data_IF_848830426006
#
_entry.id   IF_848830426006
#
_cell.length_a   1.000
_cell.length_b   1.000
_cell.length_c   1.000
_cell.angle_alpha   90.00
_cell.angle_beta   90.00
_cell.angle_gamma   90.00
#
_symmetry.space_group_name_H-M   'P 1'
#
loop_
_entity.id
_entity.type
_entity.pdbx_description
1 polymer ?
#
# COMPACT_ATOMS: atom_id res chain seq x y z
N UNK A 1 75.97 18.08 -1.18
CA UNK A 1 76.15 17.43 0.24
C UNK A 1 74.48 16.67 0.64
N UNK A 2 74.89 15.15 0.45
CA UNK A 2 73.99 14.53 0.41
C UNK A 2 73.14 13.88 0.90
N UNK A 3 72.05 13.19 0.56
CA UNK A 3 72.60 11.68 -0.57
C UNK A 3 71.39 10.56 -1.09
N UNK A 4 70.89 10.88 -2.25
CA UNK A 4 70.68 9.07 -2.49
C UNK A 4 70.33 8.30 -1.88
N UNK A 5 69.37 7.42 -2.34
CA UNK A 5 69.25 6.74 -3.75
C UNK A 5 68.28 5.52 -3.86
N UNK A 6 67.62 5.28 -4.83
CA UNK A 6 67.48 3.80 -6.17
C UNK A 6 67.15 2.47 -5.36
N UNK A 7 66.33 1.75 -5.97
CA UNK A 7 65.93 1.69 -7.04
C UNK A 7 65.59 0.56 -7.51
N UNK A 8 64.87 -0.03 -7.62
CA UNK A 8 64.61 -0.73 -8.93
C UNK A 8 63.67 -2.58 -8.89
N UNK A 9 62.75 -2.67 -9.73
CA UNK A 9 62.42 -2.80 -10.89
C UNK A 9 61.84 -4.98 -10.82
N UNK A 10 61.00 -5.17 -11.20
CA UNK A 10 60.81 -6.31 -11.98
C UNK A 10 60.55 -7.32 -11.24
N UNK A 11 59.32 -8.57 -11.79
CA UNK A 11 58.79 -9.74 -11.74
C UNK A 11 57.45 -10.17 -12.55
N UNK A 12 57.43 -10.31 -13.83
CA UNK A 12 56.42 -10.91 -14.14
C UNK A 12 56.20 -12.41 -13.97
N UNK A 13 55.57 -13.17 -13.43
CA UNK A 13 54.48 -14.55 -13.75
C UNK A 13 53.12 -14.28 -13.48
N UNK A 14 51.90 -15.04 -14.56
CA UNK A 14 51.69 -15.79 -14.71
C UNK A 14 51.02 -17.04 -13.54
N UNK A 15 49.96 -17.10 -13.44
CA UNK A 15 49.16 -18.08 -13.29
C UNK A 15 48.11 -18.01 -13.74
N UNK A 16 47.38 -19.46 -14.40
CA UNK A 16 46.11 -19.55 -15.22
C UNK A 16 45.00 -19.99 -14.42
N UNK A 17 43.80 -20.15 -15.10
CA UNK A 17 42.81 -20.25 -13.94
C UNK A 17 42.04 -21.77 -13.99
N UNK A 18 41.90 -22.43 -12.77
CA UNK A 18 41.79 -23.67 -12.80
C UNK A 18 40.23 -24.07 -12.97
N UNK A 19 39.94 -24.68 -14.10
CA UNK A 19 38.57 -25.27 -14.35
C UNK A 19 39.05 -26.94 -13.54
N UNK A 20 37.27 -27.00 -12.43
CA UNK A 20 37.32 -27.75 -12.39
C UNK A 20 35.59 -28.37 -13.24
N UNK A 21 35.31 -29.02 -14.02
CA UNK A 21 34.94 -30.23 -15.01
C UNK A 21 33.86 -30.93 -13.71
N UNK A 22 32.64 -31.06 -14.75
CA UNK A 22 31.53 -31.78 -14.74
C UNK A 22 31.53 -33.04 -14.67
N UNK A 23 30.72 -33.59 -13.75
CA UNK A 23 30.87 -35.08 -13.56
C UNK A 23 28.84 -35.22 -13.24
N UNK A 24 28.29 -35.59 -14.22
CA UNK A 24 26.67 -36.38 -14.27
C UNK A 24 27.34 -37.46 -15.20
N UNK A 25 26.91 -38.87 -15.32
CA UNK A 25 25.37 -38.98 -15.08
C UNK A 25 25.47 -40.57 -13.59
N UNK A 26 24.11 -41.09 -14.30
CA UNK A 26 23.34 -42.71 -13.37
C UNK A 26 23.10 -42.48 -12.18
N UNK A 27 21.66 -42.66 -11.83
CA UNK A 27 20.74 -43.37 -12.58
C UNK A 27 19.57 -43.64 -11.53
N UNK A 28 18.33 -43.67 -12.55
CA UNK A 28 17.36 -44.23 -11.90
C UNK A 28 17.04 -45.54 -11.18
N UNK A 29 16.27 -45.75 -10.25
CA UNK A 29 15.62 -47.30 -10.61
C UNK A 29 14.06 -47.21 -10.57
N UNK A 30 13.50 -47.63 -11.93
CA UNK A 30 11.74 -48.16 -11.96
C UNK A 30 11.70 -49.18 -11.00
N UNK A 31 10.49 -49.40 -10.76
CA UNK A 31 10.19 -51.16 -10.82
C UNK A 31 8.39 -50.88 -10.72
N UNK A 32 8.29 -51.63 -11.16
CA UNK A 32 6.77 -51.96 -11.88
C UNK A 32 5.84 -52.61 -10.79
N UNK A 33 4.25 -52.79 -10.76
CA UNK A 33 3.65 -53.42 -10.23
C UNK A 33 2.26 -52.50 -10.02
N UNK A 34 1.30 -52.83 -10.79
CA UNK A 34 0.64 -54.00 -11.05
C UNK A 34 -0.98 -53.37 -11.50
N UNK A 35 -1.65 -53.79 -12.50
CA UNK A 35 -3.02 -53.53 -12.81
C UNK A 35 -4.23 -53.97 -11.53
N UNK A 36 -5.01 -53.03 -11.48
CA UNK A 36 -6.86 -53.37 -11.08
C UNK A 36 -7.74 -53.07 -11.55
N UNK A 37 -7.76 -52.89 -12.97
CA UNK A 37 -9.25 -52.62 -13.62
C UNK A 37 -10.23 -53.32 -12.53
N UNK A 38 -10.95 -52.96 -12.01
CA UNK A 38 -12.72 -53.39 -11.56
C UNK A 38 -13.56 -52.29 -11.57
N UNK A 39 -14.29 -52.67 -13.14
CA UNK A 39 -15.58 -52.33 -13.38
C UNK A 39 -17.05 -52.87 -12.52
N UNK A 40 -18.09 -52.33 -12.28
CA UNK A 40 -19.34 -52.55 -12.34
C UNK A 40 -20.05 -52.52 -11.53
N UNK A 41 -20.91 -51.86 -11.39
CA UNK A 41 -22.81 -51.74 -11.63
C UNK A 41 -23.48 -51.14 -10.33
N UNK A 42 -24.22 -50.58 -10.47
CA UNK A 42 -25.62 -50.68 -10.08
C UNK A 42 -26.55 -50.82 -8.92
N UNK A 43 -27.27 -50.55 -8.36
CA UNK A 43 -28.74 -50.38 -7.70
C UNK A 43 -28.75 -49.32 -6.94
N UNK A 44 -30.03 -48.43 -7.07
CA UNK A 44 -31.08 -48.27 -7.22
C UNK A 44 -32.45 -48.31 -6.12
N UNK A 45 -33.35 -47.23 -6.37
CA UNK A 45 -34.12 -46.94 -5.36
C UNK A 45 -34.31 -45.65 -4.29
N UNK A 46 -34.72 -44.58 -4.92
CA UNK A 46 -36.71 -44.47 -5.49
C UNK A 46 -37.03 -44.24 -3.62
N UNK A 47 -37.67 -43.48 -3.20
CA UNK A 47 -38.67 -43.36 -2.60
C UNK A 47 -39.10 -41.60 -2.66
N UNK A 48 -39.77 -41.35 -3.19
CA UNK A 48 -41.06 -40.46 -3.14
C UNK A 48 -42.07 -40.71 -1.72
N UNK A 49 -42.60 -39.97 -1.17
CA UNK A 49 -43.21 -39.04 -1.70
C UNK A 49 -44.27 -38.13 -0.10
N UNK A 50 -44.88 -37.05 0.10
CA UNK A 50 -46.24 -36.34 0.41
C UNK A 50 -45.60 -36.48 2.10
N UNK A 51 -46.18 -35.33 2.84
CA UNK A 51 -47.27 -34.31 2.41
C UNK A 51 -47.38 -33.49 3.37
N UNK A 52 -47.74 -32.80 2.85
CA UNK A 52 -48.48 -31.21 3.50
C UNK A 52 -48.47 -30.52 4.96
N UNK A 53 -48.15 -28.98 5.48
CA UNK A 53 -48.80 -28.11 4.50
C UNK A 53 -47.91 -26.60 5.16
N UNK A 54 -47.94 -25.43 4.49
CA UNK A 54 -49.40 -24.30 4.45
C UNK A 54 -49.22 -23.73 5.08
N UNK A 55 -48.43 -21.97 4.95
CA UNK A 55 -49.42 -20.50 4.92
C UNK A 55 -48.21 -19.52 4.62
N UNK A 56 -48.90 -19.18 3.87
CA UNK A 56 -48.76 -17.70 2.92
C UNK A 56 -49.07 -16.92 4.03
N UNK A 57 -48.22 -16.17 3.81
CA UNK A 57 -48.49 -14.06 3.78
C UNK A 57 -47.67 -12.99 3.47
N UNK A 58 -48.20 -12.59 1.88
CA UNK A 58 -47.49 -11.32 1.78
C UNK A 58 -48.49 -10.44 2.00
N UNK A 59 -48.27 -9.26 2.47
CA UNK A 59 -49.24 -8.42 2.69
C UNK A 59 -48.61 -6.62 2.14
N UNK A 60 -48.66 -6.66 0.75
CA UNK A 60 -48.77 -5.09 0.49
C UNK A 60 -49.74 -4.62 1.08
N UNK A 61 -50.30 -2.93 1.12
CA UNK A 61 -50.89 -1.99 0.89
C UNK A 61 -50.46 -0.25 1.34
N UNK A 62 -50.18 0.54 1.10
CA UNK A 62 -50.58 1.38 0.33
C UNK A 62 -52.22 1.86 0.64
N UNK A 63 -52.24 3.07 1.33
CA UNK A 63 -52.62 4.37 0.53
C UNK A 63 -52.86 5.79 1.07
N UNK A 64 -51.60 7.15 0.41
CA UNK A 64 -52.49 8.24 0.09
C UNK A 64 -53.84 8.48 1.03
N UNK A 65 -53.49 10.16 1.62
CA UNK A 65 -55.13 10.72 0.91
C UNK A 65 -53.79 12.11 1.18
N UNK A 66 -55.38 12.57 0.18
CA UNK A 66 -54.73 13.88 -0.67
C UNK A 66 -55.41 14.68 -0.42
N UNK A 67 -54.96 16.53 -0.04
CA UNK A 67 -56.11 17.68 -0.63
C UNK A 67 -54.93 18.94 -0.98
N UNK A 68 -55.31 19.17 -2.14
CA UNK A 68 -54.92 21.07 -2.95
C UNK A 68 -55.02 21.64 -1.67
N UNK A 69 -54.44 23.56 -1.92
CA UNK A 69 -55.06 24.15 -2.42
C UNK A 69 -54.09 25.30 -2.26
N UNK A 70 -53.43 25.80 -3.63
CA UNK A 70 -53.27 27.20 -3.80
C UNK A 70 -53.42 28.24 -2.68
N UNK A 71 -51.87 28.97 -2.79
CA UNK A 71 -51.44 30.64 -3.12
C UNK A 71 -51.96 31.74 -2.15
N UNK A 72 -51.70 32.29 -1.72
CA UNK A 72 -50.47 33.45 -2.69
C UNK A 72 -48.93 34.17 -1.56
N UNK A 73 -48.64 34.48 -2.36
CA UNK A 73 -46.92 35.29 -2.08
C UNK A 73 -47.27 36.56 -1.89
N UNK A 74 -46.63 37.31 -0.85
CA UNK A 74 -46.44 38.90 -0.46
C UNK A 74 -45.26 38.80 0.00
N UNK A 75 -44.13 39.80 0.00
CA UNK A 75 -42.90 40.11 -0.32
C UNK A 75 -42.28 41.02 1.08
N UNK A 76 -41.40 40.73 1.88
CA UNK A 76 -40.68 41.65 2.75
C UNK A 76 -39.47 41.38 3.00
N UNK A 77 -38.21 42.34 2.82
CA UNK A 77 -37.15 43.04 3.41
C UNK A 77 -36.05 42.27 3.32
N UNK A 78 -35.01 42.73 2.93
CA UNK A 78 -33.58 42.63 2.98
C UNK A 78 -33.17 43.54 4.06
N UNK A 79 -32.07 42.46 4.48
CA UNK A 79 -31.58 43.03 5.80
C UNK A 79 -29.89 42.73 5.04
N UNK A 80 -29.66 44.12 4.54
CA UNK A 80 -28.12 43.85 4.60
C UNK A 80 -27.37 44.58 5.99
N UNK A 81 -26.52 43.46 6.41
CA UNK A 81 -25.88 43.48 7.32
C UNK A 81 -24.72 42.39 7.83
N UNK A 82 -23.38 43.32 7.09
CA UNK A 82 -22.14 43.31 7.57
C UNK A 82 -21.25 41.84 8.19
N UNK A 83 -21.17 40.89 7.13
CA UNK A 83 -20.37 39.81 7.96
C UNK A 83 -19.02 40.44 8.02
N UNK A 84 -18.73 40.70 9.26
CA UNK A 84 -16.88 40.68 9.86
C UNK A 84 -16.66 39.17 9.39
N UNK A 85 -15.89 39.36 7.88
CA UNK A 85 -14.86 37.99 8.08
C UNK A 85 -14.25 37.88 9.32
N UNK A 86 -14.14 36.79 10.00
CA UNK A 86 -12.83 36.64 11.05
C UNK A 86 -12.13 36.56 10.30
N UNK A 87 -10.42 37.09 10.76
CA UNK A 87 -9.19 36.94 10.26
C UNK A 87 -8.68 35.75 10.16
N UNK A 88 -9.14 34.64 11.19
CA UNK A 88 -8.55 33.01 11.19
C UNK A 88 -8.90 32.40 10.01
N UNK A 89 -9.92 33.28 9.09
CA UNK A 89 -10.94 32.02 8.10
C UNK A 89 -10.21 32.57 6.66
N UNK A 90 -9.10 33.75 6.68
CA UNK A 90 -8.62 34.32 5.39
C UNK A 90 -7.22 33.74 4.97
N UNK A 91 -6.80 33.13 6.50
CA UNK A 91 -5.73 32.63 6.73
C UNK A 91 -5.11 31.54 6.01
N UNK A 92 -6.50 30.60 6.24
CA UNK A 92 -5.99 29.62 5.48
C UNK A 92 -6.47 29.16 3.94
N UNK A 93 -6.35 30.66 3.38
CA UNK A 93 -6.53 30.76 2.01
C UNK A 93 -5.02 31.30 1.22
N UNK A 94 -4.19 31.44 2.00
CA UNK A 94 -3.36 32.31 1.91
C UNK A 94 -1.65 31.46 1.60
N UNK A 95 -1.42 29.85 2.35
CA UNK A 95 -0.42 28.93 2.38
C UNK A 95 -0.57 27.92 0.95
N UNK A 96 0.38 27.96 0.44
CA UNK A 96 0.57 27.23 -0.74
C UNK A 96 0.18 25.70 -0.63
N UNK A 97 -0.85 24.62 -1.30
CA UNK A 97 -1.27 23.07 -1.05
C UNK A 97 0.18 22.57 -0.28
N UNK A 98 1.30 22.96 -0.64
CA UNK A 98 2.23 22.21 -0.22
C UNK A 98 2.66 22.54 0.81
N UNK A 99 2.43 23.78 1.73
CA UNK A 99 2.54 24.06 3.07
C UNK A 99 1.78 23.38 3.85
N UNK A 100 0.62 23.23 3.59
CA UNK A 100 -0.79 22.77 4.22
C UNK A 100 -0.27 21.00 4.45
N UNK A 101 0.08 20.30 3.38
CA UNK A 101 0.47 19.01 3.83
C UNK A 101 1.56 18.73 4.12
N UNK A 102 2.76 19.33 4.23
CA UNK A 102 4.03 19.70 5.14
C UNK A 102 3.66 19.86 6.53
N UNK A 103 2.63 20.58 7.37
CA UNK A 103 2.07 20.39 7.80
C UNK A 103 1.24 19.14 8.62
N UNK A 104 0.65 18.90 7.74
CA UNK A 104 0.10 17.85 7.88
C UNK A 104 1.17 16.19 7.98
N UNK A 105 2.20 16.22 7.37
CA UNK A 105 3.16 15.24 7.39
C UNK A 105 4.35 15.41 8.56
N UNK A 106 3.82 16.71 9.35
CA UNK A 106 4.85 17.11 10.11
C UNK A 106 4.76 16.41 11.49
N UNK A 107 3.61 16.00 11.97
CA UNK A 107 3.99 15.15 13.19
C UNK A 107 3.82 13.95 12.87
N UNK A 108 4.48 13.11 11.96
CA UNK A 108 5.30 12.09 11.42
C UNK A 108 6.12 11.87 11.93
N UNK A 109 6.78 13.31 10.72
CA UNK A 109 8.37 13.74 10.43
C UNK A 109 8.89 13.30 12.05
N UNK A 110 8.18 13.93 13.36
CA UNK A 110 8.80 14.09 14.07
C UNK A 110 8.49 12.97 14.77
N UNK A 111 7.89 12.11 14.66
CA UNK A 111 7.66 10.68 15.58
C UNK A 111 6.75 11.07 16.56
N UNK A 112 5.77 11.92 16.20
CA UNK A 112 4.37 12.02 17.00
C UNK A 112 4.41 12.66 18.64
N UNK A 113 5.46 13.61 18.29
CA UNK A 113 5.86 14.23 19.37
C UNK A 113 5.23 13.86 21.02
N UNK A 114 3.92 13.98 20.88
CA UNK A 114 2.48 14.25 21.63
C UNK A 114 2.28 12.80 21.82
N UNK A 115 2.50 11.85 20.94
CA UNK A 115 1.95 10.58 21.48
C UNK A 115 3.13 9.30 22.28
N UNK A 116 2.12 9.10 23.22
CA UNK A 116 2.92 8.29 24.35
C UNK A 116 2.54 6.75 23.97
N UNK A 117 3.45 5.84 24.19
CA UNK A 117 3.94 4.45 23.73
C UNK A 117 3.04 3.69 25.10
N UNK A 118 1.59 3.10 24.57
CA UNK A 118 1.59 1.61 25.41
C UNK A 118 1.71 0.68 25.71
N UNK A 119 2.43 0.12 26.21
CA UNK A 119 2.77 -0.85 26.23
C UNK A 119 2.00 -2.44 26.73
N UNK A 120 1.06 -2.11 26.94
CA UNK A 120 -0.13 -2.92 27.12
C UNK A 120 -0.76 -3.45 25.41
N UNK A 121 -0.44 -2.85 24.82
CA UNK A 121 -1.15 -2.80 23.72
C UNK A 121 -0.13 -3.29 23.36
N UNK A 122 -0.86 -4.47 22.08
CA UNK A 122 0.45 -5.52 20.97
C UNK A 122 -0.24 -6.19 20.04
N UNK A 123 -1.56 -5.59 19.84
CA UNK A 123 -2.34 -6.31 18.63
C UNK A 123 -1.49 -6.73 17.14
N UNK A 124 -0.85 -5.40 16.73
CA UNK A 124 0.17 -4.80 15.47
C UNK A 124 1.39 -6.23 15.71
N UNK A 125 2.20 -6.27 16.69
CA UNK A 125 2.96 -7.03 17.10
C UNK A 125 2.41 -8.77 16.73
N UNK A 126 1.28 -8.97 17.43
CA UNK A 126 0.85 -10.24 17.55
C UNK A 126 0.51 -10.52 15.64
N UNK A 127 -0.14 -9.66 15.75
CA UNK A 127 -0.71 -9.31 13.97
C UNK A 127 0.73 -10.12 12.79
N UNK A 128 1.89 -9.38 13.06
CA UNK A 128 2.59 -9.31 12.44
C UNK A 128 3.41 -10.44 12.74
N UNK A 129 3.50 -11.23 13.63
CA UNK A 129 4.13 -12.41 14.73
C UNK A 129 3.21 -13.64 14.44
N UNK A 130 2.11 -13.39 12.78
CA UNK A 130 0.68 -14.39 12.14
C UNK A 130 -0.29 -14.79 13.72
N UNK A 131 -0.15 -14.10 14.69
CA UNK A 131 -0.54 -14.89 15.97
C UNK A 131 -2.17 -14.62 15.96
N UNK A 132 -2.55 -13.47 15.47
CA UNK A 132 -4.00 -12.79 15.34
C UNK A 132 -4.66 -12.82 14.22
N UNK A 133 -5.86 -12.56 13.75
CA UNK A 133 -6.25 -12.51 12.51
C UNK A 133 -6.60 -10.67 12.29
N UNK A 134 -6.50 -9.99 11.45
CA UNK A 134 -7.05 -8.30 11.34
C UNK A 134 -8.06 -8.96 11.01
N UNK A 135 -8.90 -7.78 12.12
CA UNK A 135 -10.14 -7.78 12.28
C UNK A 135 -11.19 -6.15 10.94
N UNK A 136 -12.37 -6.29 10.60
CA UNK A 136 -13.56 -7.43 11.16
C UNK A 136 -13.45 -8.48 11.17
N UNK A 137 -13.05 -8.67 9.36
CA UNK A 137 -13.48 -9.64 8.50
C UNK A 137 -12.48 -10.74 8.07
N UNK A 138 -10.88 -10.42 8.46
CA UNK A 138 -9.57 -10.44 8.15
C UNK A 138 -9.26 -11.85 7.72
N UNK A 139 -8.03 -11.73 7.79
CA UNK A 139 -7.30 -13.06 7.97
C UNK A 139 -5.98 -12.26 8.74
N UNK A 140 -5.04 -13.76 9.10
CA UNK A 140 -3.44 -13.88 8.92
C UNK A 140 -2.95 -13.57 8.25
N UNK A 141 -2.06 -12.57 8.63
CA UNK A 141 -0.59 -12.09 7.64
C UNK A 141 -0.33 -12.89 6.81
N UNK A 142 0.06 -14.22 6.78
CA UNK A 142 0.97 -15.27 5.87
C UNK A 142 -0.52 -15.49 5.11
N UNK A 143 -1.94 -15.71 5.29
CA UNK A 143 -2.74 -16.43 4.53
C UNK A 143 -2.86 -15.07 3.15
N UNK A 144 -2.63 -13.84 4.09
CA UNK A 144 -3.04 -13.27 3.00
C UNK A 144 -1.70 -12.98 1.99
N UNK A 145 -0.10 -12.77 2.09
CA UNK A 145 0.38 -13.08 1.17
C UNK A 145 0.79 -13.83 0.62
N UNK A 146 -0.07 -14.90 0.88
CA UNK A 146 -0.42 -16.82 -0.11
C UNK A 146 -1.56 -16.81 -0.90
N UNK A 147 -2.48 -16.16 -0.43
CA UNK A 147 -4.06 -16.20 -1.40
C UNK A 147 -4.18 -14.97 -2.15
N UNK A 148 -3.59 -13.33 -1.45
CA UNK A 148 -4.77 -12.60 -1.92
C UNK A 148 -3.72 -11.90 -3.22
N UNK A 149 -2.46 -12.18 -3.85
CA UNK A 149 -1.56 -11.77 -4.42
C UNK A 149 -2.60 -12.05 -5.79
N UNK A 150 -2.54 -11.08 -6.35
CA UNK A 150 -3.32 -10.95 -7.93
C UNK A 150 -5.33 -11.03 -7.72
N UNK A 151 -5.09 -11.24 -6.48
CA UNK A 151 -6.60 -11.12 -6.51
C UNK A 151 -7.06 -9.56 -6.10
N UNK A 152 -6.67 -8.63 -7.13
CA UNK A 152 -7.36 -7.35 -7.07
C UNK A 152 -8.57 -6.84 -6.92
N UNK A 153 -9.68 -7.73 -6.90
CA UNK A 153 -10.72 -7.70 -6.41
C UNK A 153 -11.23 -7.30 -5.30
N UNK A 154 -10.79 -8.65 -4.62
CA UNK A 154 -10.09 -8.53 -2.99
C UNK A 154 -9.92 -7.26 -2.27
N UNK A 155 -8.48 -7.12 -3.38
CA UNK A 155 -8.00 -5.93 -2.67
C UNK A 155 -8.84 -4.58 -2.69
N UNK A 156 -9.15 -4.40 -3.79
CA UNK A 156 -10.45 -2.93 -4.18
C UNK A 156 -11.86 -2.76 -2.81
N UNK A 157 -12.16 -4.12 -3.33
CA UNK A 157 -13.57 -4.23 -2.24
C UNK A 157 -13.05 -3.95 -0.75
N UNK A 158 -11.97 -4.54 0.09
CA UNK A 158 -12.26 -4.44 1.17
C UNK A 158 -11.14 -3.87 1.73
N UNK A 159 -11.49 -2.42 2.17
CA UNK A 159 -10.66 -1.50 2.54
C UNK A 159 -9.95 -1.70 4.33
N UNK A 160 -10.26 -2.54 5.33
CA UNK A 160 -9.85 -2.78 6.67
C UNK A 160 -8.48 -3.28 6.76
N UNK A 161 -8.16 -3.94 5.77
CA UNK A 161 -7.20 -4.53 5.73
C UNK A 161 -5.84 -3.71 5.82
N UNK A 162 -5.63 -2.22 5.62
CA UNK A 162 -4.74 -1.87 5.37
C UNK A 162 -4.11 -1.13 5.93
N UNK A 163 -4.78 -0.85 7.54
CA UNK A 163 -4.44 -0.49 8.86
C UNK A 163 -3.44 -1.58 9.23
N UNK A 164 -4.33 -2.53 8.92
CA UNK A 164 -3.16 -4.38 9.45
C UNK A 164 -1.73 -4.71 8.89
N UNK A 165 -1.81 -4.32 7.56
CA UNK A 165 -1.13 -4.27 6.63
C UNK A 165 0.44 -3.58 6.73
N UNK A 166 -0.27 -1.98 6.87
CA UNK A 166 0.16 -0.88 7.18
C UNK A 166 0.06 -0.25 8.48
N UNK A 167 -0.23 -0.31 9.79
CA UNK A 167 -0.50 0.33 10.87
C UNK A 167 0.85 1.50 11.00
N UNK A 168 0.10 2.89 11.48
CA UNK A 168 0.48 3.97 11.90
C UNK A 168 0.22 4.30 13.16
N UNK A 169 0.81 5.36 13.86
CA UNK A 169 0.62 5.67 15.01
C UNK A 169 -0.70 7.28 14.65
N UNK A 170 -1.69 6.68 13.93
CA UNK A 170 -3.09 7.80 13.83
C UNK A 170 -3.87 6.97 13.75
N UNK A 171 -4.87 7.65 13.96
CA UNK A 171 -6.58 6.74 13.77
C UNK A 171 -7.17 6.60 12.14
N UNK A 172 -6.84 5.38 12.41
CA UNK A 172 -8.01 5.42 10.78
C UNK A 172 -8.97 5.11 10.74
N UNK A 173 -9.67 4.45 9.82
CA UNK A 173 -11.25 4.30 9.16
C UNK A 173 -11.33 3.16 9.98
N UNK A 174 -10.22 2.19 10.29
CA UNK A 174 -10.81 0.90 10.67
C UNK A 174 -10.78 1.05 12.51
N UNK A 175 -11.81 0.78 13.26
CA UNK A 175 -11.53 1.40 14.42
C UNK A 175 -10.89 0.25 14.96
N UNK A 176 -10.94 -1.14 14.70
CA UNK A 176 -10.43 -2.39 15.48
C UNK A 176 -8.83 -2.47 15.01
N UNK A 177 -8.53 -1.77 13.98
CA UNK A 177 -7.07 -1.95 13.91
C UNK A 177 -6.48 -0.87 14.90
N UNK A 178 -5.64 -1.29 15.74
CA UNK A 178 -4.99 -0.58 17.01
C UNK A 178 -4.15 0.13 16.09
N UNK A 179 -3.68 1.61 16.73
CA UNK A 179 -2.84 2.33 15.95
C UNK A 179 -1.48 1.43 16.74
N UNK A 180 -0.27 1.85 15.75
CA UNK A 180 0.66 1.02 15.76
C UNK A 180 1.25 2.22 17.38
N UNK A 181 2.52 1.25 18.05
CA UNK A 181 2.83 1.77 19.14
C UNK A 181 4.53 1.63 18.74
N UNK A 182 5.33 2.34 19.82
CA UNK A 182 6.64 2.39 19.40
C UNK A 182 7.48 1.15 19.79
N UNK A 183 6.77 0.10 20.89
CA UNK A 183 7.49 -0.77 21.00
C UNK A 183 7.24 -1.99 20.38
N UNK A 184 5.85 -1.76 19.54
CA UNK A 184 5.49 -2.50 18.07
C UNK A 184 6.43 -2.76 17.37
N UNK A 185 6.57 -1.17 16.58
CA UNK A 185 7.44 -0.87 15.60
C UNK A 185 8.87 -0.84 15.38
N UNK A 186 9.76 -0.94 16.83
CA UNK A 186 10.63 -1.25 16.97
C UNK A 186 11.06 -2.99 17.38
N UNK A 187 10.25 -3.63 17.50
CA UNK A 187 10.04 -5.23 17.67
C UNK A 187 9.68 -5.64 16.32
N UNK A 188 8.92 -5.09 15.68
CA UNK A 188 8.70 -5.51 14.01
C UNK A 188 9.64 -5.45 13.08
N UNK A 189 10.49 -3.99 13.57
CA UNK A 189 11.40 -3.45 12.41
C UNK A 189 12.63 -4.57 13.12
N UNK A 190 13.17 -5.28 13.96
CA UNK A 190 14.30 -5.89 14.70
C UNK A 190 13.86 -7.18 14.76
N UNK A 191 13.02 -8.07 14.37
CA UNK A 191 12.76 -9.23 13.86
C UNK A 191 12.90 -9.26 12.31
N UNK A 192 13.29 -10.17 12.12
CA UNK A 192 13.67 -10.74 10.33
C UNK A 192 12.71 -11.33 9.89
N UNK A 193 11.55 -11.98 10.81
CA UNK A 193 9.84 -12.70 9.86
C UNK A 193 9.45 -11.42 9.37
N UNK A 194 9.48 -10.79 10.47
CA UNK A 194 8.05 -9.38 10.89
C UNK A 194 8.83 -8.63 9.68
N UNK A 195 9.91 -8.41 9.49
CA UNK A 195 10.63 -6.96 8.47
C UNK A 195 10.12 -7.90 6.86
N UNK A 196 10.27 -9.04 7.04
CA UNK A 196 10.34 -9.71 5.70
C UNK A 196 8.48 -9.43 5.04
N UNK A 197 7.95 -9.86 6.01
CA UNK A 197 6.15 -9.80 6.01
C UNK A 197 6.27 -8.14 5.93
N UNK A 198 6.37 -7.38 6.38
CA UNK A 198 6.54 -5.91 5.58
C UNK A 198 6.65 -5.87 4.84
N UNK A 199 7.74 -6.05 4.24
CA UNK A 199 8.47 -5.98 2.34
C UNK A 199 7.10 -7.05 1.27
N UNK A 200 7.04 -7.86 2.25
CA UNK A 200 5.64 -9.13 1.04
C UNK A 200 4.77 -7.70 1.44
N UNK A 201 4.07 -7.45 2.09
CA UNK A 201 3.03 -6.67 2.31
C UNK A 201 3.10 -5.55 1.14
N UNK A 202 4.27 -4.69 1.06
CA UNK A 202 4.40 -3.67 0.30
C UNK A 202 4.46 -4.31 -1.11
N UNK A 203 4.62 -5.30 -1.41
CA UNK A 203 5.10 -6.09 -2.82
C UNK A 203 3.58 -6.44 -3.36
N UNK A 204 2.73 -6.84 -2.74
CA UNK A 204 1.47 -6.84 -2.93
C UNK A 204 0.70 -5.82 -2.96
N UNK A 205 0.51 -4.88 -2.70
CA UNK A 205 0.30 -3.31 -2.98
C UNK A 205 0.93 -2.98 -4.05
N UNK A 206 2.16 -2.74 -4.24
CA UNK A 206 2.72 -2.63 -5.65
C UNK A 206 2.49 -3.23 -6.96
N UNK A 207 1.85 -4.49 -6.70
CA UNK A 207 1.76 -5.57 -7.50
C UNK A 207 -0.09 -5.23 -7.95
N UNK A 208 -0.79 -4.82 -6.73
CA UNK A 208 -1.99 -4.54 -7.07
C UNK A 208 -2.31 -3.11 -7.45
N UNK A 209 -1.14 -2.04 -7.22
CA UNK A 209 -1.22 -1.09 -8.62
C UNK A 209 -0.28 -1.54 -10.19
N UNK A 210 0.18 -2.49 -10.09
CA UNK A 210 0.34 -2.74 -11.58
C UNK A 210 2.00 -2.22 -11.47
N UNK A 211 2.85 -1.79 -10.18
CA UNK A 211 4.11 -1.94 -10.12
C UNK A 211 5.00 -3.48 -9.22
N UNK A 212 6.19 -3.37 -9.66
CA UNK A 212 7.02 -4.43 -9.23
C UNK A 212 8.12 -3.89 -8.76
N UNK A 213 8.74 -5.02 -7.34
CA UNK A 213 9.83 -4.15 -6.49
C UNK A 213 11.15 -5.30 -7.09
N UNK A 214 11.89 -5.01 -8.35
CA UNK A 214 12.69 -5.69 -8.94
C UNK A 214 14.07 -5.48 -7.86
N UNK A 215 13.85 -4.45 -7.07
CA UNK A 215 15.32 -5.03 -5.93
C UNK A 215 14.40 -4.67 -4.77
N UNK A 216 14.50 -5.60 -3.93
CA UNK A 216 14.21 -5.40 -2.58
C UNK A 216 15.11 -4.33 -1.62
N UNK A 217 16.72 -4.39 -2.17
CA UNK A 217 17.38 -3.93 -1.05
C UNK A 217 17.63 -2.38 -1.99
N UNK A 218 17.57 -2.17 -2.75
CA UNK A 218 17.69 -0.94 -3.21
C UNK A 218 15.99 -0.03 -3.47
N UNK A 219 15.33 -1.04 -3.48
CA UNK A 219 14.03 -0.43 -3.72
C UNK A 219 13.37 0.02 -5.11
N UNK A 220 14.33 -0.65 -6.11
CA UNK A 220 13.93 0.08 -7.35
C UNK A 220 12.67 -0.98 -8.02
N UNK A 221 11.84 0.17 -8.42
CA UNK A 221 10.61 -0.21 -9.27
C UNK A 221 10.36 -0.45 -10.63
N UNK A 222 9.68 -1.28 -11.07
CA UNK A 222 9.44 -1.07 -13.13
C UNK A 222 7.99 -1.25 -12.88
N UNK A 223 7.51 -1.22 -13.88
CA UNK A 223 5.78 -1.58 -14.43
C UNK A 223 5.93 -2.69 -14.42
N UNK A 224 4.80 -2.97 -13.66
CA UNK A 224 4.48 -4.84 -13.86
C UNK A 224 3.84 -5.28 -15.11
N UNK A 225 3.50 -6.21 -15.49
CA UNK A 225 2.79 -7.45 -16.53
C UNK A 225 1.34 -6.19 -17.18
N UNK A 226 0.43 -6.06 -15.85
CA UNK A 226 -0.70 -5.66 -16.41
C UNK A 226 -0.66 -4.02 -15.88
N UNK A 227 0.55 -3.15 -15.72
CA UNK A 227 0.46 -2.31 -15.96
C UNK A 227 -0.49 -1.13 -16.23
N UNK A 228 -0.84 -1.37 -17.85
CA UNK A 228 -1.90 -0.30 -18.43
C UNK A 228 -3.09 -0.36 -17.60
N UNK A 229 -3.56 -1.58 -17.09
CA UNK A 229 -5.03 -1.79 -16.56
C UNK A 229 -4.69 -0.75 -14.95
N UNK A 230 -3.77 -1.28 -14.42
CA UNK A 230 -3.93 -1.01 -12.81
C UNK A 230 -3.56 0.58 -12.71
N UNK A 231 -2.88 0.98 -13.56
CA UNK A 231 -2.59 2.50 -13.57
C UNK A 231 -3.69 2.88 -13.63
N UNK A 232 -4.52 2.58 -14.97
CA UNK A 232 -5.88 3.22 -15.67
C UNK A 232 -6.63 3.17 -14.04
N UNK A 233 -7.10 2.15 -13.19
CA UNK A 233 -7.80 1.88 -12.28
C UNK A 233 -7.22 2.98 -11.11
N UNK A 234 -5.65 3.28 -10.73
CA UNK A 234 -5.23 3.80 -9.61
C UNK A 234 -5.25 5.66 -9.75
N UNK A 235 -5.43 6.17 -11.40
CA UNK A 235 -6.25 7.13 -11.47
C UNK A 235 -7.26 7.59 -11.62
N UNK A 236 -8.11 6.48 -11.32
CA UNK A 236 -9.77 6.83 -10.99
C UNK A 236 -9.81 6.64 -9.72
N UNK A 237 -9.36 5.58 -8.80
CA UNK A 237 -10.01 5.22 -7.78
C UNK A 237 -8.91 6.09 -6.63
N UNK A 238 -9.74 7.36 -6.37
CA UNK A 238 -8.65 8.56 -5.55
C UNK A 238 -8.57 8.06 -3.83
N UNK A 239 -9.52 6.84 -3.28
CA UNK A 239 -9.03 6.34 -2.19
C UNK A 239 -7.62 5.59 -2.01
N UNK A 240 -7.48 4.88 -3.36
CA UNK A 240 -5.53 4.24 -3.30
C UNK A 240 -4.66 5.22 -3.00
N UNK A 241 -4.95 6.64 -3.57
CA UNK A 241 -3.89 7.80 -2.99
C UNK A 241 -4.11 7.78 -1.11
N UNK A 242 -5.05 7.40 -0.62
CA UNK A 242 -4.89 7.41 1.02
C UNK A 242 -4.24 6.19 1.37
N UNK A 243 -4.45 5.06 0.97
CA UNK A 243 -3.99 4.03 0.89
C UNK A 243 -2.00 4.01 0.86
N UNK A 244 -1.94 4.63 -0.48
CA UNK A 244 -0.42 5.08 -0.55
C UNK A 244 0.18 5.69 0.35
N UNK A 245 -0.77 6.93 1.10
CA UNK A 245 -0.46 7.74 1.77
C UNK A 245 -0.02 6.71 3.28
N UNK A 246 -0.79 5.68 3.18
CA UNK A 246 -0.48 5.01 4.62
C UNK A 246 0.99 3.84 4.72
N UNK A 247 0.67 3.75 3.47
CA UNK A 247 1.80 3.11 3.86
C UNK A 247 2.96 3.61 3.29
N UNK A 248 3.45 4.92 2.70
CA UNK A 248 4.51 5.56 2.83
C UNK A 248 4.77 6.00 4.38
N UNK A 249 3.71 6.25 5.05
CA UNK A 249 3.87 6.30 6.74
C UNK A 249 4.68 5.24 7.16
N UNK A 250 3.73 4.39 7.11
CA UNK A 250 4.45 2.75 7.55
C UNK A 250 5.80 2.16 7.20
N UNK A 251 5.98 2.25 6.36
CA UNK A 251 7.24 2.52 5.89
C UNK A 251 7.92 3.04 7.23
N UNK A 252 8.28 4.07 7.14
CA UNK A 252 9.01 4.70 7.76
C UNK A 252 8.64 4.37 9.32
N UNK A 253 7.81 4.14 9.86
CA UNK A 253 7.46 3.58 11.30
C UNK A 253 8.47 2.76 11.13
N UNK A 254 8.28 1.31 10.38
CA UNK A 254 8.65 -0.09 10.67
C UNK A 254 9.71 -0.31 10.05
N UNK A 255 10.94 1.10 9.49
CA UNK A 255 12.31 0.87 9.19
C UNK A 255 12.70 0.88 8.02
N UNK A 256 11.77 0.66 7.28
CA UNK A 256 11.80 0.83 5.68
C UNK A 256 11.98 1.92 4.73
N UNK A 257 12.28 3.08 5.18
CA UNK A 257 12.23 4.62 4.71
C UNK A 257 12.74 4.52 3.44
N UNK A 258 14.12 3.43 3.21
CA UNK A 258 14.68 3.64 2.06
C UNK A 258 13.55 3.08 0.80
N UNK A 259 12.72 2.25 1.24
CA UNK A 259 11.72 2.08 -0.44
C UNK A 259 10.83 3.19 -0.87
N UNK A 260 11.03 4.51 -0.31
CA UNK A 260 9.72 5.73 -0.60
C UNK A 260 10.43 6.47 -1.47
N UNK A 261 11.24 6.55 -1.56
CA UNK A 261 12.42 7.43 -2.32
C UNK A 261 12.17 6.76 -3.60
N UNK A 262 12.86 6.00 -3.95
CA UNK A 262 12.50 5.19 -5.44
C UNK A 262 11.03 5.07 -5.89
N UNK A 263 10.14 4.75 -5.17
CA UNK A 263 8.49 4.62 -5.55
C UNK A 263 8.22 5.94 -5.90
N UNK A 264 8.70 6.98 -4.88
CA UNK A 264 8.04 8.65 -5.24
C UNK A 264 8.37 8.62 -6.81
N UNK A 265 10.10 8.67 -6.79
CA UNK A 265 10.87 8.76 -8.11
C UNK A 265 10.23 7.98 -9.27
N UNK A 266 9.76 7.04 -8.90
CA UNK A 266 8.59 6.04 -10.34
C UNK A 266 7.85 6.76 -10.53
N UNK A 267 6.57 7.22 -9.46
CA UNK A 267 5.21 7.79 -9.95
C UNK A 267 5.49 8.91 -10.52
N UNK A 268 6.65 10.06 -9.84
CA UNK A 268 6.60 11.24 -10.76
C UNK A 268 7.28 10.73 -12.17
N UNK A 269 7.77 10.25 -12.73
CA UNK A 269 8.60 9.60 -13.83
C UNK A 269 7.26 9.30 -14.44
N UNK A 270 6.38 8.53 -13.96
CA UNK A 270 5.35 8.28 -14.69
C UNK A 270 4.22 8.94 -15.01
N UNK A 271 4.07 10.87 -13.74
CA UNK A 271 3.11 10.70 -13.80
C UNK A 271 3.35 12.48 -14.93
N UNK A 272 4.33 12.63 -14.57
CA UNK A 272 4.93 13.84 -15.93
C UNK A 272 5.40 13.50 -16.83
N UNK A 273 6.26 12.63 -17.06
CA UNK A 273 6.90 12.26 -18.33
C UNK A 273 5.91 11.38 -19.26
N UNK A 274 6.02 10.00 -18.63
CA UNK A 274 4.74 9.30 -18.96
C UNK A 274 3.42 9.31 -19.33
N UNK A 275 2.89 10.58 -18.72
CA UNK A 275 1.52 10.87 -18.54
C UNK A 275 0.15 9.45 -18.23
N UNK A 276 0.82 8.27 -18.06
CA UNK A 276 0.08 6.91 -17.08
C UNK A 276 -0.61 7.15 -16.08
N UNK A 277 0.10 8.33 -15.32
CA UNK A 277 -0.26 8.34 -13.54
C UNK A 277 -0.39 9.73 -13.65
N UNK A 278 -1.27 10.54 -14.46
CA UNK A 278 -1.20 12.11 -14.12
C UNK A 278 -1.79 12.33 -13.09
N UNK A 279 -3.23 11.73 -12.69
CA UNK A 279 -3.83 12.12 -11.52
C UNK A 279 -3.08 11.97 -10.43
N UNK A 280 -2.12 11.17 -10.36
CA UNK A 280 -0.96 10.75 -9.21
C UNK A 280 -0.10 12.36 -8.78
N UNK A 281 -0.13 12.85 -9.52
CA UNK A 281 1.02 14.01 -9.55
C UNK A 281 0.99 14.93 -8.74
N UNK A 282 -0.52 14.99 -8.14
CA UNK A 282 -0.58 16.68 -7.43
C UNK A 282 -0.23 15.90 -5.88
N UNK A 283 -1.24 14.29 -5.40
CA UNK A 283 -1.03 13.93 -4.98
C UNK A 283 0.98 13.71 -3.95
N UNK A 284 1.67 12.87 -5.05
CA UNK A 284 2.68 12.98 -4.86
C UNK A 284 3.59 14.22 -5.01
N UNK A 285 3.44 15.35 -5.46
CA UNK A 285 4.33 16.59 -5.61
C UNK A 285 4.08 17.47 -4.10
N UNK A 286 2.71 17.55 -3.68
CA UNK A 286 2.49 18.08 -2.55
C UNK A 286 2.10 17.50 -1.17
N UNK A 287 2.46 15.90 -1.39
CA UNK A 287 1.97 15.34 -0.06
C UNK A 287 2.99 14.16 0.11
N UNK A 288 3.34 13.24 -1.09
CA UNK A 288 3.96 11.99 -0.89
C UNK A 288 5.64 12.38 -0.48
N UNK A 289 5.63 13.52 -1.25
CA UNK A 289 7.49 13.93 -0.61
C UNK A 289 7.38 14.13 0.52
N UNK A 290 6.86 14.70 1.37
CA UNK A 290 6.75 14.93 2.91
C UNK A 290 6.26 14.19 3.61
N UNK A 291 6.42 12.88 3.29
CA UNK A 291 6.41 11.37 4.38
C UNK A 291 7.88 11.38 4.28
N UNK A 292 8.47 11.81 3.13
CA UNK A 292 10.03 11.06 3.58
C UNK A 292 10.48 12.17 4.88
N UNK A 293 11.36 11.23 5.47
CA UNK A 293 11.52 11.90 7.14
C UNK A 293 13.22 12.35 6.56
N UNK A 294 14.27 12.56 5.92
CA UNK A 294 15.39 13.09 5.37
C UNK A 294 15.00 14.58 4.50
N UNK A 295 15.53 15.04 5.54
CA UNK A 295 15.35 16.43 4.66
C UNK A 295 16.38 16.61 3.04
N UNK A 296 17.75 15.61 3.07
CA UNK A 296 17.82 16.26 1.78
C UNK A 296 17.38 15.39 0.74
N UNK A 297 16.70 14.20 1.01
CA UNK A 297 15.82 13.23 -0.09
C UNK A 297 14.64 14.18 -0.16
N UNK A 298 13.96 14.94 0.55
CA UNK A 298 12.85 15.56 0.81
C UNK A 298 13.53 17.10 -0.62
N UNK A 299 14.40 17.88 -0.74
CA UNK A 299 14.87 18.58 -1.06
C UNK A 299 15.56 18.01 -2.50
N UNK A 300 16.11 16.51 -2.62
CA UNK A 300 16.49 16.70 -3.85
C UNK A 300 15.53 16.10 -4.80
N UNK A 301 14.40 15.18 -3.92
CA UNK A 301 13.20 14.86 -5.00
C UNK A 301 12.60 15.78 -5.32
N UNK A 302 12.20 17.03 -4.74
CA UNK A 302 11.48 18.40 -5.41
C UNK A 302 12.23 18.70 -6.52
N UNK A 303 13.45 18.75 -6.65
CA UNK A 303 14.34 19.74 -7.18
C UNK A 303 14.37 18.61 -8.63
N UNK A 304 14.51 17.55 -8.56
CA UNK A 304 14.68 16.02 -9.33
C UNK A 304 13.06 16.62 -10.52
N UNK A 305 11.39 16.81 -9.57
CA UNK A 305 9.79 16.55 -10.09
C UNK A 305 10.10 17.93 -10.78
N UNK A 306 10.78 19.43 -9.75
CA UNK A 306 11.06 20.69 -10.91
C UNK A 306 11.53 20.43 -12.34
N UNK A 307 12.84 19.77 -12.06
CA UNK A 307 13.33 19.75 -13.98
C UNK A 307 12.40 18.47 -14.38
N UNK A 308 11.60 17.88 -14.01
CA UNK A 308 10.69 17.19 -15.62
C UNK A 308 9.57 17.83 -15.40
N UNK A 309 9.07 18.88 -14.65
CA UNK A 309 8.08 19.86 -14.76
C UNK A 309 8.88 20.45 -15.97
N UNK A 310 9.78 21.32 -16.17
CA UNK A 310 10.68 22.08 -16.79
C UNK A 310 10.35 21.31 -18.08
N UNK A 311 11.57 19.91 -18.19
CA UNK A 311 11.48 19.27 -19.52
C UNK A 311 10.12 19.15 -20.46
N UNK A 312 8.96 18.82 -19.67
CA UNK A 312 7.64 17.99 -20.02
C UNK A 312 6.79 19.33 -20.67
N UNK A 313 7.34 20.39 -20.41
CA UNK A 313 7.06 22.08 -21.17
C UNK A 313 7.06 21.95 -22.35
N UNK A 314 8.25 21.48 -23.17
CA UNK A 314 8.15 21.70 -24.24
C UNK A 314 8.00 20.18 -24.64
#
# INVERSE_FOLDING_TARGET
>A
MPKSQKGQKQGAATSTPSKMKATDPASLPGTSGGFVVRDGSKKGGRNRSDDRGKSDHAISDSESDTSSDTEPVTPRKTWLGSVFSSPKRQQARTTSPSAWCARDTEAYRNRYPNKRDNKSLNDNWKFYNNEIESKPRGTYIDTMHEHWFGDYSLLEEHHGYIQWLFPIREMGMNRQAQELQLHEAERICKDPKCSDRVVKSYELMLHFWGMHLEDRQKGKIVRGDNWKERFRNLNRSSHNYLRITQILKSLGELGHERLKLPFLKFVLHEAIVERTLANAERSCLHYWIHTLRDDKQRKWIQIYADNLLAESKH
#
